data_IF_478948352466
#
_entry.id   IF_478948352466
#
_cell.length_a   1.000
_cell.length_b   1.000
_cell.length_c   1.000
_cell.angle_alpha   90.00
_cell.angle_beta   90.00
_cell.angle_gamma   90.00
#
_symmetry.space_group_name_H-M   'P 1'
#
loop_
_entity.id
_entity.type
_entity.pdbx_description
1 polymer ?
#
# COMPACT_ATOMS: atom_id res chain seq x y z
N UNK A 1 30.58 15.52 44.60
CA UNK A 1 30.59 16.03 43.66
C UNK A 1 31.14 15.43 42.53
N UNK A 2 30.92 16.66 41.84
CA UNK A 2 30.93 16.66 40.25
C UNK A 2 29.50 16.12 39.35
N UNK A 3 28.51 17.33 39.30
CA UNK A 3 27.35 17.66 38.62
C UNK A 3 27.61 17.56 37.23
N UNK A 4 27.86 17.36 35.93
CA UNK A 4 27.88 17.72 34.72
C UNK A 4 26.42 17.55 34.17
N UNK A 5 26.19 19.17 33.51
CA UNK A 5 24.49 19.31 33.04
C UNK A 5 25.08 19.38 31.86
N UNK A 6 24.48 18.59 30.61
CA UNK A 6 24.48 18.91 29.55
C UNK A 6 23.03 19.59 28.98
N UNK A 7 23.28 20.54 28.68
CA UNK A 7 22.46 21.71 27.69
C UNK A 7 21.60 21.41 26.66
N UNK A 8 20.21 21.34 26.70
CA UNK A 8 19.59 21.20 25.48
C UNK A 8 19.63 21.81 25.02
N UNK A 9 20.31 22.03 23.12
CA UNK A 9 20.24 23.25 22.24
C UNK A 9 19.09 22.90 21.27
N UNK A 10 18.07 23.47 21.59
CA UNK A 10 16.76 23.58 20.89
C UNK A 10 17.53 24.59 19.56
N UNK A 11 17.28 23.97 18.30
CA UNK A 11 17.28 24.75 17.06
C UNK A 11 16.05 24.83 16.50
N UNK A 12 15.47 26.02 16.72
CA UNK A 12 14.69 26.72 16.21
C UNK A 12 14.41 27.13 14.84
N UNK A 13 14.34 26.27 14.10
CA UNK A 13 14.04 26.92 12.38
C UNK A 13 12.82 27.44 12.12
N UNK A 14 12.68 28.75 12.31
CA UNK A 14 11.29 29.45 11.90
C UNK A 14 11.46 29.52 10.22
N UNK A 15 10.79 28.77 9.42
CA UNK A 15 11.01 29.41 7.96
C UNK A 15 9.54 29.82 7.56
N UNK A 16 9.40 31.43 7.73
CA UNK A 16 8.09 32.05 7.14
C UNK A 16 8.25 31.72 5.82
N UNK A 17 7.30 31.18 5.44
CA UNK A 17 6.85 31.26 3.58
C UNK A 17 5.99 32.34 3.63
N UNK A 18 6.47 33.51 3.63
CA UNK A 18 5.40 35.15 3.00
C UNK A 18 4.64 34.53 1.81
N UNK A 19 3.43 34.35 1.50
CA UNK A 19 2.50 34.19 0.52
C UNK A 19 2.29 35.68 -0.44
N UNK A 20 2.86 35.79 -1.10
CA UNK A 20 2.48 37.11 -2.36
C UNK A 20 0.88 36.28 -3.23
N UNK A 21 0.32 36.77 -3.36
CA UNK A 21 -0.88 36.69 -3.76
C UNK A 21 -0.37 37.33 -5.27
N UNK A 22 -1.28 36.88 -6.37
CA UNK A 22 -1.42 37.37 -7.67
C UNK A 22 -3.22 36.81 -7.75
N UNK A 23 -4.25 38.06 -7.91
CA UNK A 23 -5.58 37.52 -7.95
C UNK A 23 -5.38 37.41 -9.73
N UNK A 24 -5.62 36.42 -9.95
CA UNK A 24 -6.28 36.57 -11.46
C UNK A 24 -7.71 36.55 -11.49
N UNK A 25 -8.13 37.63 -12.36
CA UNK A 25 -9.72 38.03 -12.90
C UNK A 25 -10.03 37.30 -14.42
N UNK A 26 -11.01 36.48 -13.73
CA UNK A 26 -11.33 35.58 -15.07
C UNK A 26 -12.41 36.45 -15.69
N UNK A 27 -13.15 36.93 -15.99
CA UNK A 27 -14.48 37.14 -16.65
C UNK A 27 -15.36 35.92 -17.36
N UNK A 28 -16.12 35.75 -17.13
CA UNK A 28 -17.26 34.58 -17.61
C UNK A 28 -17.08 33.60 -19.17
N UNK A 29 -17.89 33.02 -19.00
CA UNK A 29 -18.42 32.57 -20.54
C UNK A 29 -19.52 31.51 -19.84
N UNK A 30 -20.68 31.38 -19.67
CA UNK A 30 -21.65 30.91 -20.05
C UNK A 30 -21.50 29.54 -20.99
N UNK A 31 -21.26 28.11 -20.48
CA UNK A 31 -21.38 27.13 -21.76
C UNK A 31 -22.07 25.85 -20.84
N UNK A 32 -23.20 26.22 -20.89
CA UNK A 32 -24.03 24.56 -20.60
C UNK A 32 -23.61 23.82 -21.74
N UNK A 33 -22.86 22.44 -21.62
CA UNK A 33 -22.92 21.51 -22.18
C UNK A 33 -22.32 20.12 -21.42
N UNK A 34 -23.04 19.17 -20.64
CA UNK A 34 -22.53 17.59 -20.99
C UNK A 34 -21.13 17.68 -20.16
N UNK A 35 -21.38 17.26 -18.45
CA UNK A 35 -20.84 16.29 -17.70
C UNK A 35 -20.90 14.98 -18.21
N UNK A 36 -20.08 14.70 -19.48
CA UNK A 36 -19.88 13.52 -20.02
C UNK A 36 -18.83 12.94 -19.08
N UNK A 37 -19.53 11.95 -18.12
CA UNK A 37 -18.88 10.93 -16.97
C UNK A 37 -18.02 10.01 -18.08
N UNK A 38 -16.96 10.74 -18.07
CA UNK A 38 -16.03 9.60 -18.53
C UNK A 38 -15.62 8.98 -17.85
N UNK A 39 -15.80 7.57 -17.71
CA UNK A 39 -15.57 6.70 -17.10
C UNK A 39 -14.47 6.46 -17.20
N UNK A 40 -13.30 6.97 -16.57
CA UNK A 40 -11.87 6.91 -16.78
C UNK A 40 -12.10 5.51 -16.12
N UNK A 41 -11.65 4.32 -17.42
CA UNK A 41 -11.25 2.79 -16.88
C UNK A 41 -9.63 3.63 -16.65
N UNK A 42 -9.40 2.76 -15.88
CA UNK A 42 -8.23 2.70 -14.96
C UNK A 42 -7.59 1.81 -16.08
N UNK A 43 -6.74 2.89 -17.28
CA UNK A 43 -5.63 2.52 -17.99
C UNK A 43 -4.73 1.44 -16.71
N UNK A 44 -4.73 0.09 -16.69
CA UNK A 44 -4.05 -0.30 -15.83
C UNK A 44 -2.71 -0.04 -16.58
N UNK A 45 -2.00 0.85 -15.31
CA UNK A 45 -0.72 1.83 -15.99
C UNK A 45 0.31 0.52 -16.67
N UNK A 46 0.43 0.71 -17.58
CA UNK A 46 1.48 -0.16 -18.54
C UNK A 46 2.57 -0.11 -17.93
N UNK A 47 3.35 0.39 -16.58
CA UNK A 47 4.24 0.52 -16.20
C UNK A 47 4.34 -0.21 -14.94
N UNK A 48 4.96 -1.70 -14.71
CA UNK A 48 4.70 -2.28 -13.53
C UNK A 48 5.28 -2.14 -12.26
N UNK A 49 5.98 -0.80 -12.26
CA UNK A 49 6.58 -0.34 -11.24
C UNK A 49 5.62 0.04 -10.52
N UNK A 50 4.75 1.10 -11.23
CA UNK A 50 3.56 1.97 -11.20
C UNK A 50 2.28 1.06 -10.56
N UNK A 51 2.18 0.19 -11.21
CA UNK A 51 1.06 -0.92 -10.50
C UNK A 51 1.38 -1.29 -9.42
N UNK A 52 2.61 -1.87 -9.30
CA UNK A 52 2.95 -2.46 -7.78
C UNK A 52 2.90 -1.13 -6.65
N UNK A 53 3.37 0.34 -6.77
CA UNK A 53 3.36 0.78 -6.18
C UNK A 53 1.93 0.94 -5.56
N UNK A 54 1.22 1.51 -6.74
CA UNK A 54 -0.38 1.57 -6.30
C UNK A 54 -1.30 0.45 -5.94
N UNK A 55 -0.42 -0.90 -6.18
CA UNK A 55 -1.35 -2.14 -5.16
C UNK A 55 -0.80 -2.24 -4.14
N UNK A 56 0.22 -1.70 -3.75
CA UNK A 56 0.97 -1.92 -2.14
C UNK A 56 0.18 -0.87 -1.39
N UNK A 57 -0.06 0.42 -2.00
CA UNK A 57 -0.45 1.76 -1.34
C UNK A 57 -2.50 1.77 -1.37
N UNK A 58 -2.88 0.30 -1.28
CA UNK A 58 -4.60 -0.02 -1.36
C UNK A 58 -4.67 0.09 -0.23
N UNK A 59 -6.07 0.54 -0.03
CA UNK A 59 -6.45 -0.10 1.50
C UNK A 59 -7.29 -1.37 1.58
N UNK A 60 -6.91 -2.05 2.50
CA UNK A 60 -7.15 -3.43 2.85
C UNK A 60 -5.83 -4.35 2.66
N UNK A 61 -6.42 -5.76 2.22
CA UNK A 61 -4.94 -6.87 2.08
C UNK A 61 -4.88 -7.08 0.81
N UNK A 62 -3.60 -6.96 -0.25
CA UNK A 62 -3.33 -7.17 -1.15
C UNK A 62 -2.27 -7.97 -0.88
N UNK A 63 -2.52 -9.06 -1.38
CA UNK A 63 -1.44 -10.20 -1.90
C UNK A 63 -0.94 -11.00 -3.35
N UNK A 64 0.30 -10.55 -3.58
CA UNK A 64 0.90 -10.79 -4.55
C UNK A 64 1.61 -12.54 -4.57
N UNK A 65 0.55 -12.92 -5.48
CA UNK A 65 0.49 -14.74 -5.75
C UNK A 65 0.58 -15.12 -6.49
N UNK A 66 0.71 -16.85 -6.85
CA UNK A 66 0.84 -17.52 -7.72
C UNK A 66 0.21 -18.52 -7.77
N UNK A 67 -1.02 -19.11 -9.04
CA UNK A 67 -2.26 -19.65 -8.49
C UNK A 67 -1.35 -21.67 -8.08
N UNK A 68 -0.22 -21.97 -8.67
CA UNK A 68 0.42 -23.08 -8.42
C UNK A 68 1.27 -22.93 -7.04
N UNK A 69 1.30 -21.69 -6.34
CA UNK A 69 1.88 -21.79 -5.18
C UNK A 69 1.25 -22.37 -3.86
N UNK A 70 1.85 -23.76 -3.25
CA UNK A 70 1.16 -24.04 -1.87
C UNK A 70 1.32 -22.78 -0.76
N UNK A 71 2.01 -22.67 -0.60
CA UNK A 71 2.19 -21.12 0.34
C UNK A 71 1.37 -20.07 0.16
N UNK A 72 0.90 -19.53 -0.73
CA UNK A 72 0.04 -18.91 -1.42
C UNK A 72 -1.23 -19.10 -1.33
N UNK A 73 -1.80 -20.44 -0.96
CA UNK A 73 -2.65 -20.96 -0.60
C UNK A 73 -3.24 -20.56 0.51
N UNK A 74 -1.80 -21.12 1.90
CA UNK A 74 -1.84 -21.36 2.76
C UNK A 74 -2.11 -19.69 3.43
N UNK A 75 -1.40 -19.07 2.85
CA UNK A 75 -1.74 -17.07 3.18
C UNK A 75 -3.28 -16.50 2.92
N UNK A 76 -3.62 -17.22 1.98
CA UNK A 76 -5.15 -17.31 1.15
C UNK A 76 -6.55 -17.45 2.36
N UNK A 77 -5.90 -18.91 3.09
CA UNK A 77 -6.85 -19.77 4.02
C UNK A 77 -6.57 -18.83 5.20
N UNK A 78 -5.24 -17.90 6.07
CA UNK A 78 -5.49 -17.85 6.85
C UNK A 78 -6.45 -16.34 7.07
N UNK A 79 -6.26 -15.32 5.72
CA UNK A 79 -7.07 -14.72 5.78
C UNK A 79 -8.40 -14.96 5.58
N UNK A 80 -9.09 -15.58 5.04
CA UNK A 80 -10.64 -16.02 5.25
C UNK A 80 -10.66 -17.04 6.29
N UNK A 81 -10.05 -17.43 6.57
CA UNK A 81 -10.53 -17.94 8.41
C UNK A 81 -10.73 -16.65 9.21
N UNK A 82 -9.69 -15.44 8.87
CA UNK A 82 -10.13 -14.22 9.76
C UNK A 82 -11.06 -13.21 9.77
N UNK A 83 -12.01 -14.04 8.26
CA UNK A 83 -12.91 -13.00 7.31
C UNK A 83 -12.69 -11.93 6.79
N UNK A 84 -11.44 -11.99 6.44
CA UNK A 84 -10.74 -10.89 5.88
C UNK A 84 -10.78 -10.89 3.88
N UNK A 85 -11.44 -9.47 3.90
CA UNK A 85 -11.90 -10.07 2.43
C UNK A 85 -10.15 -9.41 1.96
N UNK A 86 -9.65 -10.08 0.79
CA UNK A 86 -8.09 -10.05 0.22
C UNK A 86 -8.22 -9.84 -1.36
N UNK A 87 -7.66 -8.94 -1.50
CA UNK A 87 -7.40 -8.78 -2.94
C UNK A 87 -5.97 -9.81 -3.35
N UNK A 88 -6.38 -10.69 -4.57
CA UNK A 88 -5.27 -11.18 -4.93
C UNK A 88 -4.90 -10.98 -6.38
N UNK A 89 -3.35 -11.07 -6.39
CA UNK A 89 -2.80 -10.69 -7.54
C UNK A 89 -2.43 -11.85 -7.77
N UNK A 90 -2.96 -12.78 -9.13
CA UNK A 90 -2.08 -13.92 -9.49
C UNK A 90 -1.16 -13.39 -10.43
N UNK A 91 0.19 -13.84 -10.30
CA UNK A 91 1.30 -12.81 -11.08
C UNK A 91 1.19 -13.86 -12.48
N UNK A 92 1.45 -15.09 -12.40
CA UNK A 92 1.14 -16.16 -13.38
C UNK A 92 0.21 -16.13 -14.45
N UNK A 93 -1.19 -15.58 -14.21
CA UNK A 93 -2.18 -15.13 -14.96
C UNK A 93 -2.23 -13.91 -15.50
N UNK A 94 -1.26 -12.64 -15.32
CA UNK A 94 -1.41 -11.41 -15.71
C UNK A 94 -0.37 -11.75 -16.84
N UNK A 95 -0.50 -11.25 -17.96
CA UNK A 95 0.70 -11.19 -19.13
C UNK A 95 1.98 -10.66 -18.98
N UNK A 96 1.92 -9.66 -18.05
CA UNK A 96 3.50 -9.07 -17.33
C UNK A 96 3.69 -9.26 -15.69
N UNK A 97 2.80 -10.58 -15.23
CA UNK A 97 3.06 -11.12 -14.48
C UNK A 97 4.56 -10.92 -13.77
N UNK A 98 6.14 -11.47 -14.62
CA UNK A 98 7.04 -10.99 -14.77
C UNK A 98 7.62 -9.92 -14.38
N UNK A 99 7.28 -8.96 -15.08
CA UNK A 99 7.74 -7.72 -15.04
C UNK A 99 6.88 -7.02 -13.63
N UNK A 100 6.02 -7.32 -13.00
CA UNK A 100 5.13 -7.17 -11.55
C UNK A 100 5.95 -8.00 -10.35
N UNK A 101 6.24 -8.57 -10.72
CA UNK A 101 7.17 -9.18 -9.71
C UNK A 101 8.30 -8.93 -9.56
N UNK A 102 9.21 -8.67 -10.77
CA UNK A 102 10.45 -7.65 -10.68
C UNK A 102 10.37 -6.21 -10.12
N UNK A 103 9.86 -5.60 -10.65
CA UNK A 103 8.88 -4.52 -9.61
C UNK A 103 8.80 -4.40 -8.39
N UNK A 104 7.79 -5.36 -7.85
CA UNK A 104 8.00 -5.63 -6.57
C UNK A 104 8.88 -6.16 -5.66
N UNK A 105 9.77 -6.74 -6.48
CA UNK A 105 11.19 -7.48 -5.37
C UNK A 105 12.25 -5.93 -5.51
N UNK A 106 11.49 -4.74 -6.31
CA UNK A 106 12.71 -3.85 -6.25
C UNK A 106 12.15 -2.96 -5.25
N UNK A 107 10.33 -3.15 -4.83
CA UNK A 107 10.20 -2.03 -4.11
C UNK A 107 10.15 -2.46 -2.25
N UNK A 108 10.02 -3.97 -2.09
CA UNK A 108 10.12 -4.61 -1.07
C UNK A 108 11.01 -5.41 -0.74
N UNK A 109 12.25 -5.67 -1.75
CA UNK A 109 13.26 -6.54 -1.41
C UNK A 109 12.83 -8.02 -1.76
N UNK A 110 11.76 -8.34 -1.81
CA UNK A 110 11.57 -10.10 -1.83
C UNK A 110 11.16 -9.93 -3.05
N UNK A 111 11.50 -11.09 -3.34
CA UNK A 111 11.30 -11.74 -4.81
C UNK A 111 10.90 -12.65 -5.20
N UNK A 112 10.46 -13.30 -3.69
CA UNK A 112 9.11 -14.94 -4.07
C UNK A 112 7.94 -14.24 -3.15
N UNK A 113 6.95 -15.10 -4.14
CA UNK A 113 5.34 -14.85 -3.47
C UNK A 113 5.18 -16.46 -2.29
N UNK A 114 4.25 -16.05 -1.57
CA UNK A 114 4.01 -14.85 -1.66
C UNK A 114 3.67 -13.57 -0.78
N UNK A 115 3.17 -12.79 -1.28
CA UNK A 115 4.14 -11.41 -0.39
C UNK A 115 2.60 -10.81 -0.24
N UNK A 116 2.58 -10.16 1.14
CA UNK A 116 1.07 -9.99 1.59
C UNK A 116 1.60 -8.44 2.17
N UNK A 117 0.38 -7.19 1.49
CA UNK A 117 0.44 -6.08 2.19
C UNK A 117 -1.11 -5.81 3.07
N UNK A 118 -0.91 -5.41 3.97
CA UNK A 118 -1.93 -4.47 4.73
C UNK A 118 -2.07 -3.39 4.91
N UNK A 119 -3.06 -2.61 4.28
CA UNK A 119 -2.87 -0.92 5.13
C UNK A 119 -2.08 0.02 3.95
N UNK A 120 -1.31 -0.75 3.05
CA UNK A 120 0.04 -0.41 2.61
C UNK A 120 1.23 -0.86 3.32
N UNK A 121 1.15 -1.68 4.19
CA UNK A 121 2.33 -1.98 5.09
C UNK A 121 2.67 -3.21 4.73
N UNK A 122 3.76 -3.76 4.52
CA UNK A 122 4.81 -4.97 4.27
C UNK A 122 4.64 -5.50 5.17
N UNK A 123 4.46 -7.28 4.89
CA UNK A 123 3.97 -7.78 6.55
C UNK A 123 5.26 -8.39 5.75
N UNK A 124 5.10 -9.12 4.92
CA UNK A 124 5.98 -10.59 3.93
C UNK A 124 5.74 -11.36 3.85
N UNK A 125 6.32 -12.94 3.44
CA UNK A 125 6.11 -13.98 2.74
C UNK A 125 5.03 -14.80 3.71
N UNK A 126 5.05 -15.85 3.63
CA UNK A 126 4.21 -17.31 4.25
C UNK A 126 4.62 -17.26 5.48
N UNK A 127 6.10 -17.64 6.01
CA UNK A 127 6.51 -17.69 7.30
C UNK A 127 6.00 -16.72 8.42
N UNK A 128 6.60 -15.05 7.42
CA UNK A 128 6.51 -13.91 8.27
C UNK A 128 4.98 -13.77 8.63
N UNK A 129 4.10 -13.89 7.94
CA UNK A 129 2.56 -13.87 7.91
C UNK A 129 2.09 -14.82 9.38
N UNK A 130 2.56 -16.16 8.95
CA UNK A 130 2.36 -17.31 10.40
C UNK A 130 3.10 -16.42 11.46
N UNK A 131 4.26 -15.96 11.24
CA UNK A 131 4.70 -15.34 12.53
C UNK A 131 3.60 -13.66 13.39
N UNK A 132 3.63 -13.09 12.55
CA UNK A 132 2.60 -12.02 12.61
C UNK A 132 0.82 -12.37 13.33
N UNK A 133 0.56 -13.61 12.37
CA UNK A 133 -0.47 -14.71 13.02
C UNK A 133 -0.24 -14.65 14.37
N UNK A 134 0.48 -15.78 14.58
CA UNK A 134 0.99 -15.97 16.44
C UNK A 134 1.11 -15.09 17.41
N UNK A 135 1.99 -13.86 17.04
CA UNK A 135 2.34 -12.95 17.77
C UNK A 135 1.22 -11.79 17.72
N UNK A 136 0.32 -11.92 17.01
CA UNK A 136 -1.28 -10.57 16.79
C UNK A 136 -0.61 -9.87 16.40
N UNK A 137 0.59 -9.49 15.73
CA UNK A 137 1.13 -8.64 15.02
C UNK A 137 0.26 -8.23 13.82
N UNK A 138 -0.61 -9.24 12.99
CA UNK A 138 -1.04 -9.38 11.74
C UNK A 138 -2.79 -8.56 12.20
N UNK A 139 -3.28 -8.98 13.16
CA UNK A 139 -4.38 -8.69 13.97
C UNK A 139 -4.28 -7.20 14.12
N UNK A 140 -2.81 -6.64 15.13
CA UNK A 140 -2.95 -5.16 15.23
C UNK A 140 -3.06 -4.68 13.65
N UNK A 141 -2.07 -5.18 12.59
CA UNK A 141 -2.14 -4.73 10.91
C UNK A 141 -3.46 -4.19 10.85
N UNK A 142 -3.96 -5.05 10.38
CA UNK A 142 -5.60 -5.23 10.00
C UNK A 142 -6.44 -4.31 10.57
N UNK A 143 -6.40 -4.26 12.12
CA UNK A 143 -7.38 -3.20 12.85
C UNK A 143 -6.80 -1.89 12.43
N UNK A 144 -5.22 -1.58 12.66
CA UNK A 144 -4.94 0.02 12.48
C UNK A 144 -5.36 0.32 10.55
N UNK A 145 -5.32 -0.81 9.77
CA UNK A 145 -6.04 -0.78 8.34
C UNK A 145 -7.84 -0.81 8.49
N UNK A 146 -8.49 -0.44 9.75
CA UNK A 146 -9.61 -0.34 9.60
C UNK A 146 -10.48 -1.80 8.96
N UNK A 147 -9.60 -2.78 8.90
CA UNK A 147 -10.30 -4.15 8.36
C UNK A 147 -11.04 -4.90 9.66
N UNK A 148 -12.27 -4.60 9.77
CA UNK A 148 -12.84 -5.82 10.85
C UNK A 148 -12.00 -7.48 10.82
N UNK A 149 -11.96 -8.26 11.34
CA UNK A 149 -11.68 -9.45 11.72
C UNK A 149 -12.97 -10.12 12.53
N UNK A 150 -13.17 -11.11 11.70
CA UNK A 150 -14.23 -12.34 12.66
C UNK A 150 -13.07 -12.66 14.03
N UNK A 151 -13.42 -13.05 15.11
CA UNK A 151 -12.81 -13.23 16.14
C UNK A 151 -13.17 -14.73 16.02
#
# INVERSE_FOLDING_TARGET
MGGARMSMSMCSARMALKAEGAAFKARGAVGRRGVSFTRVLATASADPAAFVAEAMARPGVVVFSKSYCPYCVEVKVIFKQLGVSTEVLELDQMGNGGAVQAAMAAACGARTVPQVFVGGKHIGGCDKTHAALKSGELKAALSAAGIATDS
#
